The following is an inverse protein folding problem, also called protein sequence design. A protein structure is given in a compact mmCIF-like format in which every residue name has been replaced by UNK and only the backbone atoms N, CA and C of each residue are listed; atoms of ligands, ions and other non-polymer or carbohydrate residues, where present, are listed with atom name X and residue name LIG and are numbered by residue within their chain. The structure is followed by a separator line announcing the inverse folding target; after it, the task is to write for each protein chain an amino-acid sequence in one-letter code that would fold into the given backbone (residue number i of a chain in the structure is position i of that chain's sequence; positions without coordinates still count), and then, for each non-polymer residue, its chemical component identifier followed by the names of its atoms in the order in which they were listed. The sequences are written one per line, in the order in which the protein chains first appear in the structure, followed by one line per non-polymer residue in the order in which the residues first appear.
data_IF_530602761754
#
_entry.id   IF_530602761754
#
_cell.length_a   1.000
_cell.length_b   1.000
_cell.length_c   1.000
_cell.angle_alpha   90.00
_cell.angle_beta   90.00
_cell.angle_gamma   90.00
#
_symmetry.space_group_name_H-M   'P 1'
#
loop_
_entity.id
_entity.type
_entity.pdbx_description
1 polymer ?
#
# COMPACT_ATOMS: atom_id res chain seq x y z
N UNK A 1 7.99 -22.82 -15.48
CA UNK A 1 9.13 -22.33 -15.31
C UNK A 1 8.83 -20.34 -15.34
N UNK A 2 7.59 -19.99 -15.30
CA UNK A 2 6.65 -19.00 -15.32
C UNK A 2 5.80 -18.38 -14.04
N UNK A 3 5.98 -18.67 -13.00
CA UNK A 3 4.96 -18.34 -11.87
C UNK A 3 6.09 -17.52 -10.43
N UNK A 4 7.23 -17.47 -10.82
CA UNK A 4 8.18 -16.66 -9.90
C UNK A 4 8.75 -15.59 -10.65
N UNK A 5 8.74 -15.00 -12.05
CA UNK A 5 9.19 -14.25 -12.93
C UNK A 5 7.78 -12.98 -12.07
N UNK A 6 9.30 -11.71 -12.20
CA UNK A 6 7.96 -10.92 -11.72
C UNK A 6 7.39 -9.71 -13.05
N UNK A 7 8.31 -10.21 -14.51
CA UNK A 7 7.85 -9.58 -15.65
C UNK A 7 7.20 -10.86 -16.42
N UNK A 8 5.87 -10.44 -16.84
CA UNK A 8 5.45 -12.04 -17.71
C UNK A 8 5.96 -11.87 -19.10
N UNK A 9 6.71 -12.63 -19.71
CA UNK A 9 7.15 -12.99 -21.05
C UNK A 9 7.17 -12.12 -22.23
N UNK A 10 5.95 -12.36 -22.58
CA UNK A 10 5.18 -11.53 -23.61
C UNK A 10 5.63 -9.93 -23.32
N UNK A 11 5.18 -9.15 -22.31
CA UNK A 11 5.69 -7.88 -21.64
C UNK A 11 7.15 -7.44 -21.41
N UNK A 12 7.47 -8.16 -20.79
CA UNK A 12 8.59 -8.22 -20.78
C UNK A 12 9.74 -7.65 -22.00
N UNK A 13 9.14 -8.24 -23.08
CA UNK A 13 9.79 -8.43 -24.64
C UNK A 13 9.22 -6.82 -25.18
N UNK A 14 7.96 -6.56 -24.77
CA UNK A 14 7.18 -5.30 -25.68
C UNK A 14 7.97 -4.28 -24.64
N UNK A 15 8.58 -4.51 -23.48
CA UNK A 15 9.00 -3.36 -22.40
C UNK A 15 10.52 -2.90 -23.21
N UNK A 16 11.19 -4.42 -23.61
CA UNK A 16 12.58 -4.17 -23.61
C UNK A 16 12.71 -3.76 -25.19
N UNK A 17 11.58 -4.17 -26.26
CA UNK A 17 11.63 -3.55 -27.71
C UNK A 17 11.12 -2.14 -27.74
N UNK A 18 10.79 -1.63 -26.63
CA UNK A 18 10.54 0.20 -26.57
C UNK A 18 11.21 0.64 -25.64
N UNK A 19 12.82 -0.20 -25.19
CA UNK A 19 13.56 0.54 -24.36
C UNK A 19 13.33 1.08 -22.90
N UNK A 20 11.86 0.30 -22.51
CA UNK A 20 11.43 0.60 -20.99
C UNK A 20 12.17 -0.47 -20.21
N UNK A 21 12.76 -1.31 -20.64
CA UNK A 21 13.74 -2.58 -19.80
C UNK A 21 14.81 -2.45 -20.34
N UNK A 22 15.65 -3.01 -19.63
CA UNK A 22 16.95 -3.12 -19.17
C UNK A 22 17.67 -4.22 -18.63
N UNK A 23 18.73 -4.70 -19.16
CA UNK A 23 19.74 -5.46 -17.63
C UNK A 23 19.67 -4.43 -16.35
N UNK A 24 20.10 -5.04 -15.63
CA UNK A 24 20.29 -4.68 -13.88
C UNK A 24 21.28 -4.24 -13.81
N UNK A 25 22.01 -4.33 -12.18
CA UNK A 25 23.34 -4.50 -12.17
C UNK A 25 23.65 -5.72 -11.97
N UNK A 26 23.25 -6.81 -11.65
CA UNK A 26 23.37 -8.13 -11.58
C UNK A 26 22.43 -9.12 -12.65
N UNK A 27 22.47 -9.75 -12.63
CA UNK A 27 22.14 -11.35 -14.00
C UNK A 27 20.39 -11.25 -13.07
N UNK A 28 20.01 -11.41 -11.67
CA UNK A 28 18.60 -11.38 -11.31
C UNK A 28 18.45 -10.15 -11.05
N UNK A 29 18.90 -8.97 -11.77
CA UNK A 29 17.79 -7.55 -11.57
C UNK A 29 17.50 -6.64 -13.13
N UNK A 30 16.68 -6.30 -12.89
CA UNK A 30 16.14 -5.66 -14.46
C UNK A 30 16.61 -3.69 -13.76
N UNK A 31 16.23 -3.05 -15.11
CA UNK A 31 15.90 -2.06 -14.51
C UNK A 31 14.59 -1.47 -15.44
N UNK A 32 13.57 -1.53 -15.05
CA UNK A 32 12.08 -0.77 -15.39
C UNK A 32 12.05 0.19 -15.04
N UNK A 33 11.68 0.97 -16.47
CA UNK A 33 11.21 2.59 -16.29
C UNK A 33 9.90 2.88 -15.23
N UNK A 34 9.82 3.72 -14.37
CA UNK A 34 8.96 3.70 -13.73
C UNK A 34 7.38 4.22 -13.82
N UNK A 35 7.25 4.75 -15.36
CA UNK A 35 5.56 4.92 -15.73
C UNK A 35 5.69 2.96 -16.17
N UNK A 36 6.00 2.22 -15.53
CA UNK A 36 5.61 0.85 -16.31
C UNK A 36 5.51 -0.28 -14.84
N UNK A 37 5.85 0.58 -13.88
CA UNK A 37 5.96 -0.77 -12.56
C UNK A 37 4.68 -0.55 -12.45
N UNK A 38 3.78 -0.14 -11.60
CA UNK A 38 2.80 -0.37 -11.66
C UNK A 38 1.00 0.61 -12.29
N UNK A 39 -0.29 0.02 -11.95
CA UNK A 39 -1.28 1.11 -12.48
C UNK A 39 -1.31 2.44 -12.30
N UNK A 40 -0.89 2.94 -11.27
CA UNK A 40 -0.55 4.36 -10.90
C UNK A 40 0.57 4.82 -11.36
N UNK A 41 1.47 4.15 -12.37
CA UNK A 41 2.93 4.76 -12.29
C UNK A 41 2.92 5.73 -13.25
N UNK A 42 1.88 6.07 -14.44
CA UNK A 42 1.79 6.43 -15.61
C UNK A 42 1.64 8.13 -14.86
N UNK A 43 0.61 8.02 -14.11
CA UNK A 43 0.02 9.10 -13.17
C UNK A 43 1.36 9.73 -12.11
N UNK A 44 1.84 9.02 -11.66
CA UNK A 44 3.02 9.05 -10.21
C UNK A 44 4.23 9.59 -10.91
N UNK A 45 4.30 9.06 -12.20
CA UNK A 45 5.93 9.52 -12.89
C UNK A 45 5.32 10.37 -14.32
N UNK A 46 4.19 10.91 -14.52
CA UNK A 46 4.13 11.53 -15.56
C UNK A 46 5.11 12.70 -16.24
N UNK A 47 5.53 13.06 -15.19
CA UNK A 47 6.77 13.93 -15.52
C UNK A 47 8.06 13.54 -16.16
N UNK A 48 8.48 11.76 -16.03
CA UNK A 48 9.37 11.32 -16.50
C UNK A 48 8.97 10.68 -17.96
N UNK A 49 9.52 11.30 -19.22
CA UNK A 49 9.50 11.18 -20.50
C UNK A 49 10.16 9.63 -20.94
N UNK A 50 9.30 9.43 -21.46
CA UNK A 50 9.25 7.82 -21.94
C UNK A 50 10.54 6.91 -22.78
N UNK A 51 11.04 8.28 -23.80
CA UNK A 51 12.15 8.61 -24.45
C UNK A 51 13.76 8.36 -23.94
N UNK A 52 13.60 8.61 -22.50
CA UNK A 52 15.11 8.02 -22.03
C UNK A 52 15.82 7.05 -21.93
N UNK A 53 17.26 7.20 -22.40
CA UNK A 53 17.87 6.25 -23.18
C UNK A 53 18.28 5.24 -21.53
N UNK A 54 18.74 4.49 -21.49
CA UNK A 54 18.94 3.73 -20.43
C UNK A 54 21.06 3.82 -20.28
N UNK A 55 21.21 4.25 -21.36
CA UNK A 55 23.24 4.95 -20.70
C UNK A 55 22.66 6.23 -20.69
N UNK A 56 21.77 6.99 -20.60
CA UNK A 56 21.85 8.45 -19.87
C UNK A 56 22.24 8.66 -18.78
N UNK A 57 22.54 9.69 -18.21
CA UNK A 57 22.65 10.09 -16.76
C UNK A 57 21.09 10.33 -15.83
N UNK A 58 19.93 10.81 -16.80
CA UNK A 58 18.65 10.68 -16.69
C UNK A 58 18.30 9.44 -16.56
N UNK A 59 18.84 8.36 -16.57
CA UNK A 59 18.24 6.96 -16.31
C UNK A 59 17.66 6.67 -14.99
N UNK A 60 18.76 7.15 -13.91
CA UNK A 60 18.68 6.27 -12.45
C UNK A 60 17.43 7.34 -12.25
N UNK A 61 17.07 8.38 -12.31
CA UNK A 61 15.91 9.09 -12.32
C UNK A 61 14.79 8.30 -13.10
N UNK A 62 15.14 7.59 -14.43
CA UNK A 62 14.01 7.32 -15.07
C UNK A 62 13.41 6.00 -14.55
N UNK A 63 14.35 5.31 -14.19
CA UNK A 63 14.05 3.85 -14.08
C UNK A 63 14.80 3.35 -12.70
N UNK A 64 13.52 2.34 -12.52
CA UNK A 64 13.48 1.55 -11.21
C UNK A 64 14.97 0.56 -11.32
N UNK A 65 15.25 -0.35 -10.25
CA UNK A 65 16.10 -1.68 -10.12
C UNK A 65 15.13 -2.49 -9.29
N UNK A 66 14.56 -3.58 -9.83
CA UNK A 66 13.74 -4.28 -9.44
C UNK A 66 14.60 -5.94 -10.02
N UNK A 67 13.89 -7.06 -9.15
CA UNK A 67 14.57 -8.27 -9.09
C UNK A 67 13.52 -9.14 -10.45
N UNK A 68 14.35 -10.13 -11.26
CA UNK A 68 13.70 -11.04 -11.75
C UNK A 68 12.74 -11.67 -11.79
N UNK A 69 12.66 -12.00 -10.49
CA UNK A 69 12.18 -13.30 -9.50
C UNK A 69 11.38 -12.35 -8.44
N UNK A 70 11.01 -13.28 -7.98
CA UNK A 70 9.99 -12.64 -6.90
C UNK A 70 10.37 -13.41 -5.74
N UNK A 71 11.19 -14.38 -6.28
CA UNK A 71 11.80 -15.54 -4.91
C UNK A 71 12.97 -15.89 -5.33
N UNK A 72 14.51 -14.75 -5.12
CA UNK A 72 15.15 -14.84 -5.42
C UNK A 72 16.00 -13.96 -3.95
N UNK A 73 17.58 -14.02 -4.17
CA UNK A 73 18.45 -13.33 -3.37
C UNK A 73 17.97 -11.78 -4.10
N UNK A 74 18.06 -10.94 -5.01
CA UNK A 74 17.79 -9.71 -5.27
C UNK A 74 16.48 -9.26 -4.45
N UNK A 75 15.12 -10.24 -4.48
CA UNK A 75 14.41 -9.60 -3.83
C UNK A 75 14.64 -9.65 -2.09
N UNK A 76 15.25 -9.87 -1.77
CA UNK A 76 15.93 -9.95 -0.07
C UNK A 76 16.88 -8.65 -0.02
N UNK A 77 17.74 -7.94 -0.79
CA UNK A 77 17.78 -6.92 -1.08
C UNK A 77 17.26 -6.19 -1.26
N UNK A 78 16.19 -5.97 -2.29
CA UNK A 78 14.76 -4.91 -2.89
C UNK A 78 14.33 -4.85 -1.45
N UNK A 79 13.44 -5.67 -0.52
CA UNK A 79 13.24 -5.50 0.21
C UNK A 79 13.60 -4.94 1.34
N UNK A 80 14.88 -4.44 1.60
CA UNK A 80 15.84 -3.62 2.24
C UNK A 80 16.89 -4.25 3.28
N UNK A 81 16.84 -5.39 3.31
CA UNK A 81 18.27 -6.55 3.66
C UNK A 81 19.51 -5.43 3.65
N UNK A 82 20.57 -5.92 4.58
CA UNK A 82 21.76 -5.65 4.11
C UNK A 82 22.00 -6.91 2.84
N UNK A 83 23.32 -6.66 2.29
CA UNK A 83 24.04 -7.83 1.19
C UNK A 83 24.21 -8.87 2.29
N UNK A 84 25.05 -8.59 3.58
CA UNK A 84 25.42 -9.82 4.68
C UNK A 84 23.93 -10.60 5.14
N UNK A 85 22.75 -10.19 5.58
CA UNK A 85 21.49 -10.47 5.61
C UNK A 85 20.94 -11.20 4.41
N UNK A 86 21.10 -10.74 3.12
CA UNK A 86 20.07 -11.72 2.27
C UNK A 86 21.41 -12.49 1.73
N UNK A 87 22.61 -12.41 2.11
CA UNK A 87 23.15 -14.07 2.08
C UNK A 87 23.24 -14.38 2.82
N UNK A 88 22.59 -14.68 4.33
CA UNK A 88 22.49 -15.23 4.90
C UNK A 88 21.51 -15.87 5.07
N UNK A 89 20.39 -15.32 4.70
CA UNK A 89 19.06 -15.75 4.57
C UNK A 89 18.79 -16.19 3.55
N UNK A 90 19.24 -16.13 2.08
CA UNK A 90 19.31 -16.89 0.90
C UNK A 90 19.94 -18.33 0.89
N UNK A 91 20.95 -18.69 1.59
CA UNK A 91 21.96 -19.66 1.84
C UNK A 91 20.68 -20.50 2.73
N UNK A 92 19.86 -19.88 4.20
CA UNK A 92 19.26 -20.70 4.57
C UNK A 92 18.27 -21.65 3.66
N UNK A 93 17.50 -20.47 2.66
CA UNK A 93 16.10 -20.76 1.92
C UNK A 93 16.87 -21.78 0.96
N UNK A 94 17.98 -21.87 0.70
CA UNK A 94 18.64 -22.86 -0.26
C UNK A 94 19.00 -24.05 0.20
N UNK A 95 19.33 -23.73 1.09
CA UNK A 95 19.47 -25.16 2.10
C UNK A 95 18.56 -25.63 3.20
N UNK A 96 17.33 -25.75 2.63
CA UNK A 96 15.88 -25.85 3.15
C UNK A 96 16.15 -27.43 3.94
N UNK A 97 16.34 -27.59 5.05
CA UNK A 97 15.69 -28.92 5.84
C UNK A 97 14.94 -29.98 4.95
N UNK A 98 15.25 -30.89 4.79
CA UNK A 98 14.80 -31.96 4.08
C UNK A 98 13.49 -31.96 4.83
N UNK A 99 13.10 -32.50 6.32
CA UNK A 99 12.19 -32.33 7.31
C UNK A 99 12.08 -31.44 7.83
N UNK A 100 10.51 -31.08 8.04
CA UNK A 100 9.22 -30.09 8.18
C UNK A 100 8.96 -29.28 7.69
N UNK A 101 8.27 -28.21 8.06
CA UNK A 101 7.09 -27.32 6.58
C UNK A 101 8.37 -27.25 5.15
N UNK A 102 7.93 -27.17 4.33
CA UNK A 102 7.82 -27.36 2.69
C UNK A 102 8.01 -25.86 2.38
N UNK A 103 9.05 -25.65 1.31
CA UNK A 103 8.93 -24.29 0.61
C UNK A 103 7.84 -24.50 -0.65
N UNK A 104 7.42 -23.10 -0.93
CA UNK A 104 6.29 -23.01 -2.03
C UNK A 104 6.57 -23.13 -3.26
N UNK A 105 8.42 -23.59 -2.77
CA UNK A 105 8.78 -24.19 -4.55
C UNK A 105 9.20 -25.25 -4.96
N UNK A 106 8.94 -26.47 -3.54
CA UNK A 106 9.27 -27.13 -3.27
C UNK A 106 7.98 -28.19 -3.99
N UNK A 107 8.06 -29.60 -4.69
CA UNK A 107 6.58 -30.08 -5.39
C UNK A 107 5.40 -30.15 -4.39
N UNK A 108 4.42 -30.38 -4.69
CA UNK A 108 3.27 -30.29 -3.48
C UNK A 108 3.14 -31.73 -2.95
N UNK A 109 2.83 -32.26 -1.91
CA UNK A 109 2.40 -33.54 -1.10
C UNK A 109 1.29 -33.37 -0.06
N UNK A 110 0.68 -31.98 -0.07
CA UNK A 110 -0.47 -31.48 0.72
C UNK A 110 0.32 -31.09 2.21
N UNK A 111 1.26 -31.34 2.31
CA UNK A 111 1.85 -30.79 3.58
C UNK A 111 2.03 -29.00 3.71
N UNK A 112 2.12 -28.70 4.85
CA UNK A 112 2.37 -27.17 4.89
C UNK A 112 3.43 -26.94 4.78
N UNK A 113 2.98 -25.62 4.68
CA UNK A 113 3.93 -24.47 3.03
C UNK A 113 4.34 -23.48 3.91
N UNK A 114 6.01 -22.87 3.60
CA UNK A 114 6.32 -21.56 4.03
C UNK A 114 6.47 -20.74 2.46
N UNK A 115 5.78 -19.67 2.69
CA UNK A 115 5.81 -18.98 1.19
C UNK A 115 7.59 -18.12 1.49
N UNK A 116 7.75 -17.87 0.71
CA UNK A 116 9.65 -16.76 0.87
C UNK A 116 9.21 -15.70 1.53
N UNK A 117 7.69 -14.80 1.52
CA UNK A 117 7.59 -13.68 2.63
C UNK A 117 7.59 -13.95 4.01
N UNK A 118 6.86 -15.21 4.42
CA UNK A 118 6.60 -15.79 5.54
C UNK A 118 7.89 -15.76 6.33
N UNK A 119 8.66 -16.72 5.44
CA UNK A 119 10.47 -16.87 6.01
C UNK A 119 10.66 -15.57 5.86
N UNK A 120 11.09 -14.35 5.38
CA UNK A 120 11.27 -13.72 5.49
C UNK A 120 11.20 -12.89 6.78
N UNK A 121 9.61 -12.76 6.96
CA UNK A 121 9.08 -11.97 8.00
C UNK A 121 9.45 -12.99 9.78
N UNK A 122 9.27 -14.21 9.26
CA UNK A 122 9.49 -15.08 10.69
C UNK A 122 11.50 -14.92 10.97
N UNK A 123 12.03 -14.66 10.14
CA UNK A 123 13.65 -14.37 10.42
C UNK A 123 13.88 -13.56 11.65
N UNK A 124 12.47 -12.62 11.99
CA UNK A 124 13.08 -11.63 12.51
C UNK A 124 12.13 -12.02 13.97
N UNK A 125 11.33 -12.79 14.17
CA UNK A 125 10.54 -13.12 15.56
C UNK A 125 11.37 -13.27 16.99
N UNK A 126 12.45 -14.20 16.39
CA UNK A 126 13.53 -14.34 17.79
C UNK A 126 14.22 -12.84 18.39
N UNK A 127 14.10 -11.66 17.50
CA UNK A 127 14.42 -10.78 17.87
C UNK A 127 14.43 -10.01 18.92
N UNK A 128 15.18 -9.33 20.16
CA UNK A 128 14.93 -8.24 21.36
C UNK A 128 14.26 -7.10 20.21
N UNK A 129 13.04 -6.82 20.51
CA UNK A 129 12.39 -4.96 20.18
C UNK A 129 13.16 -4.56 21.18
N UNK A 130 12.61 -2.90 20.06
CA UNK A 130 12.74 -1.28 20.98
C UNK A 130 11.64 -0.97 21.02
N UNK A 131 10.75 -0.46 22.18
CA UNK A 131 9.90 0.30 21.92
C UNK A 131 10.16 1.81 22.54
N UNK A 132 11.38 2.27 22.66
CA UNK A 132 11.72 2.97 24.06
C UNK A 132 11.86 4.21 22.89
N UNK A 133 12.64 5.81 23.15
CA UNK A 133 12.37 6.71 22.64
C UNK A 133 14.07 6.62 22.42
N UNK A 134 14.26 6.12 22.48
CA UNK A 134 16.03 6.19 22.61
C UNK A 134 16.49 5.77 20.86
N UNK A 135 17.42 6.93 20.06
CA UNK A 135 17.73 6.28 18.43
C UNK A 135 19.28 5.25 18.78
N UNK A 136 19.73 5.57 19.54
CA UNK A 136 20.61 4.69 19.84
C UNK A 136 20.50 3.19 19.48
N UNK A 137 19.66 2.79 20.15
CA UNK A 137 19.12 1.43 20.70
C UNK A 137 18.39 1.09 18.91
N UNK A 138 17.34 1.61 18.89
CA UNK A 138 16.91 1.62 17.27
C UNK A 138 18.02 1.22 16.39
N UNK A 139 19.06 2.17 15.96
CA UNK A 139 19.89 1.66 15.62
C UNK A 139 20.82 0.55 15.46
N UNK A 140 20.54 0.30 16.79
CA UNK A 140 21.44 -0.92 17.66
C UNK A 140 20.43 -2.01 16.82
N UNK A 141 18.93 -2.36 17.29
CA UNK A 141 18.30 -3.15 16.85
C UNK A 141 18.24 -3.43 15.20
N UNK A 142 18.22 -2.20 14.63
CA UNK A 142 17.80 -2.26 13.08
C UNK A 142 19.13 -2.66 12.18
N UNK A 143 20.37 -2.79 13.25
CA UNK A 143 21.51 -3.60 12.61
C UNK A 143 21.49 -4.61 12.85
N UNK A 144 21.18 -5.44 14.08
CA UNK A 144 20.71 -6.93 14.56
C UNK A 144 20.06 -7.49 13.11
N UNK A 145 18.85 -6.85 13.00
CA UNK A 145 18.07 -7.56 12.29
C UNK A 145 18.60 -7.43 10.49
N UNK A 146 19.49 -6.84 10.73
CA UNK A 146 20.50 -7.07 9.09
C UNK A 146 19.97 -6.07 7.80
N UNK A 147 19.36 -4.51 8.75
CA UNK A 147 18.33 -3.99 7.56
C UNK A 147 19.43 -2.95 6.87
N UNK A 148 19.40 -3.11 5.70
CA UNK A 148 20.71 -1.58 4.60
C UNK A 148 20.26 -0.57 5.35
N UNK A 149 21.65 0.11 5.39
CA UNK A 149 21.35 1.74 6.24
C UNK A 149 20.79 2.38 5.58
N UNK A 150 20.57 2.37 4.63
CA UNK A 150 19.33 3.77 3.42
C UNK A 150 18.36 3.15 4.16
N UNK A 151 17.79 2.39 4.37
CA UNK A 151 16.42 1.95 4.78
C UNK A 151 16.37 2.21 6.39
N UNK A 152 17.30 1.89 6.80
CA UNK A 152 17.63 2.50 8.43
C UNK A 152 17.37 3.71 8.43
N UNK A 153 17.72 4.68 7.36
CA UNK A 153 17.34 6.17 7.56
C UNK A 153 16.13 6.24 7.07
N UNK A 154 15.76 5.91 6.39
CA UNK A 154 14.13 5.97 5.97
C UNK A 154 13.40 5.56 7.20
N UNK A 155 13.48 4.26 8.11
CA UNK A 155 12.54 4.53 8.60
C UNK A 155 12.63 5.28 10.16
N UNK A 156 13.99 5.66 10.22
CA UNK A 156 14.64 6.13 11.45
C UNK A 156 14.62 8.13 11.19
N UNK A 157 14.06 8.61 10.45
CA UNK A 157 13.74 9.53 9.56
C UNK A 157 12.91 10.93 10.82
N UNK A 158 14.02 11.49 11.02
CA UNK A 158 13.71 12.34 12.52
C UNK A 158 12.44 13.21 12.27
N UNK A 159 12.24 13.60 11.27
CA UNK A 159 10.65 13.94 10.88
C UNK A 159 9.70 13.54 10.75
N UNK A 160 9.47 12.15 10.79
CA UNK A 160 8.14 11.06 11.41
C UNK A 160 8.79 10.63 12.96
N UNK A 161 9.67 11.48 13.68
CA UNK A 161 9.91 10.55 14.83
C UNK A 161 8.18 9.95 15.67
N UNK A 162 7.40 11.06 15.47
CA UNK A 162 6.16 10.67 16.10
C UNK A 162 5.30 9.69 15.82
N UNK A 163 5.55 9.47 14.57
CA UNK A 163 5.14 8.03 14.03
C UNK A 163 5.95 6.68 14.02
N UNK A 164 6.94 7.34 13.97
CA UNK A 164 8.04 5.73 13.87
C UNK A 164 8.11 5.63 15.38
N UNK A 165 8.22 6.28 16.30
CA UNK A 165 7.75 5.70 18.00
C UNK A 165 6.31 5.31 18.01
N UNK A 166 5.01 5.16 17.10
CA UNK A 166 4.07 4.97 17.56
C UNK A 166 3.78 2.94 17.60
N UNK A 167 5.04 2.76 17.00
CA UNK A 167 4.78 1.23 17.40
C UNK A 167 6.63 0.91 17.21
N UNK A 168 6.63 -0.42 17.31
CA UNK A 168 8.10 -1.13 17.49
C UNK A 168 9.38 -0.98 16.64
N UNK A 169 10.08 -1.32 17.09
CA UNK A 169 11.42 -1.60 16.02
C UNK A 169 11.68 -2.39 15.15
N UNK A 170 10.48 -3.55 15.81
CA UNK A 170 10.57 -4.75 14.90
C UNK A 170 9.45 -4.70 13.85
N UNK A 171 8.23 -3.95 14.81
CA UNK A 171 7.23 -3.70 14.21
C UNK A 171 7.61 -2.92 12.13
N UNK A 172 8.10 -1.93 12.20
CA UNK A 172 8.61 -0.97 10.87
C UNK A 172 9.53 -2.19 10.11
N UNK A 173 10.79 -2.75 10.90
CA UNK A 173 10.84 -4.00 10.09
C UNK A 173 10.14 -4.56 9.07
N UNK A 174 9.02 -5.14 9.84
CA UNK A 174 8.47 -5.85 9.25
C UNK A 174 6.99 -5.70 8.19
N UNK A 175 6.80 -4.03 8.77
CA UNK A 175 6.04 -3.24 7.86
C UNK A 175 6.72 -2.93 6.62
N UNK A 176 8.19 -2.38 6.89
CA UNK A 176 8.61 -1.70 5.40
C UNK A 176 8.98 -3.22 4.59
N UNK A 177 9.16 -4.58 5.17
CA UNK A 177 9.67 -5.28 4.32
C UNK A 177 8.61 -6.19 3.25
N UNK A 178 7.24 -6.19 4.27
CA UNK A 178 5.67 -6.46 3.97
C UNK A 178 5.49 -5.00 2.60
N UNK A 179 5.47 -4.16 2.78
CA UNK A 179 5.08 -3.05 2.06
C UNK A 179 5.76 -3.27 0.87
N UNK A 180 7.03 -3.30 0.71
CA UNK A 180 8.12 -3.66 -0.26
C UNK A 180 7.60 -4.77 -1.30
N UNK A 181 7.56 -6.53 -0.42
CA UNK A 181 7.50 -6.99 -1.02
C UNK A 181 5.75 -7.14 -2.50
N UNK A 182 5.20 -6.66 -0.91
CA UNK A 182 3.59 -6.41 -1.99
C UNK A 182 3.63 -5.22 -3.14
N UNK A 183 4.82 -4.35 -2.89
CA UNK A 183 5.08 -4.02 -4.45
C UNK A 183 5.62 -4.51 -5.65
N UNK A 184 6.42 -5.86 -5.20
CA UNK A 184 6.96 -6.61 -6.30
C UNK A 184 5.69 -7.67 -7.01
N UNK A 185 4.43 -7.90 -5.75
CA UNK A 185 3.32 -8.65 -5.80
C UNK A 185 2.91 -7.59 -6.98
N UNK A 186 2.55 -6.01 -7.01
CA UNK A 186 1.53 -5.11 -7.60
C UNK A 186 2.65 -5.02 -9.23
N UNK A 187 4.09 -5.08 -8.94
CA UNK A 187 4.33 -4.97 -10.59
C UNK A 187 4.22 -6.30 -11.50
N UNK A 188 4.17 -7.25 -10.58
CA UNK A 188 3.96 -8.90 -11.30
C UNK A 188 2.51 -8.88 -11.57
N UNK A 189 1.63 -8.51 -11.26
CA UNK A 189 0.12 -8.49 -11.33
C UNK A 189 0.46 -7.33 -12.82
N UNK A 190 0.52 -6.10 -12.22
CA UNK A 190 0.58 -5.04 -13.58
C UNK A 190 1.23 -5.88 -14.82
N UNK A 191 2.42 -6.43 -14.80
CA UNK A 191 2.98 -6.61 -15.80
C UNK A 191 2.19 -7.99 -16.62
N UNK A 192 1.22 -8.88 -15.71
CA UNK A 192 0.64 -9.68 -16.74
C UNK A 192 -0.61 -9.54 -17.27
N UNK A 193 -1.28 -8.56 -16.70
CA UNK A 193 -2.54 -7.36 -17.10
C UNK A 193 -2.08 -7.04 -18.46
N UNK A 194 -0.81 -6.37 -18.32
CA UNK A 194 -0.47 -5.43 -19.87
C UNK A 194 0.04 -7.21 -20.65
N UNK A 195 0.48 -7.94 -20.11
CA UNK A 195 0.51 -9.33 -21.20
C UNK A 195 -0.86 -10.03 -21.56
N UNK A 196 -1.73 -10.13 -20.38
CA UNK A 196 -2.91 -10.06 -21.63
C UNK A 196 -3.66 -9.15 -22.39
N UNK A 197 -3.20 -7.96 -22.48
CA UNK A 197 -3.78 -7.29 -23.39
C UNK A 197 -3.22 -7.11 -24.97
N UNK A 198 -1.61 -7.44 -24.70
CA UNK A 198 -0.92 -7.97 -25.16
C UNK A 198 -1.45 -8.60 -26.30
N UNK A 199 -1.80 -9.97 -25.71
CA UNK A 199 -2.55 -11.02 -26.23
C UNK A 199 -3.84 -10.83 -27.38
N UNK A 200 -4.89 -9.96 -26.16
CA UNK A 200 -5.97 -10.02 -26.72
C UNK A 200 -5.38 -8.68 -27.89
N UNK A 201 -4.85 -7.73 -28.56
CA UNK A 201 -4.69 -6.92 -29.64
C UNK A 201 -4.22 -8.17 -30.89
N UNK A 202 -3.00 -8.97 -29.99
CA UNK A 202 -2.37 -10.23 -31.32
C UNK A 202 -4.01 -10.90 -32.40
N UNK A 203 -4.72 -11.22 -30.99
CA UNK A 203 -6.14 -11.82 -31.68
C UNK A 203 -7.28 -11.26 -32.42
N UNK A 204 -6.87 -10.12 -32.11
CA UNK A 204 -7.95 -9.00 -33.09
C UNK A 204 -7.47 -8.61 -34.11
N UNK A 205 -5.76 -9.04 -34.42
CA UNK A 205 -5.54 -8.96 -35.29
C UNK A 205 -5.18 -9.47 -36.89
N UNK A 206 -5.45 -10.90 -36.18
CA UNK A 206 -5.84 -12.23 -37.01
C UNK A 206 -6.77 -12.18 -37.64
N UNK A 207 -8.31 -12.20 -36.70
CA UNK A 207 -9.29 -12.76 -37.10
C UNK A 207 -9.53 -11.42 -38.56
N UNK A 208 -9.11 -10.36 -38.40
CA UNK A 208 -9.44 -9.24 -39.79
C UNK A 208 -8.79 -9.63 -41.08
N UNK A 209 -7.69 -10.46 -41.23
CA UNK A 209 -6.85 -10.71 -42.30
C UNK A 209 -7.40 -12.05 -42.84
N UNK A 210 -8.36 -12.88 -42.26
CA UNK A 210 -9.37 -14.04 -42.69
C UNK A 210 -10.47 -13.83 -43.59
N UNK A 211 -10.90 -12.96 -43.64
CA UNK A 211 -12.27 -12.47 -44.41
C UNK A 211 -11.97 -12.21 -45.95
N UNK A 212 -10.88 -13.11 -46.82
CA UNK A 212 -11.26 -13.28 -48.40
C UNK A 212 -11.31 -14.01 -48.90
N UNK A 213 -12.51 -14.59 -49.24
CA UNK A 213 -13.69 -15.02 -50.17
C UNK A 213 -14.76 -15.47 -50.03
N UNK A 214 -15.65 -14.47 -50.54
CA UNK A 214 -16.97 -14.27 -51.96
C UNK A 214 -16.65 -13.16 -52.39
N UNK A 215 -16.29 -13.15 -53.99
CA UNK A 215 -16.42 -12.66 -55.09
C UNK A 215 -17.76 -11.75 -55.57
N UNK A 216 -18.22 -11.00 -56.04
CA UNK A 216 -19.26 -11.03 -56.78
C UNK A 216 -20.51 -9.49 -56.66
N UNK A 217 -19.89 -8.56 -57.98
CA UNK A 217 -20.69 -7.35 -58.46
C UNK A 217 -21.21 -6.16 -58.08
N UNK A 218 -20.51 -4.96 -57.85
CA UNK A 218 -20.82 -4.28 -58.96
C UNK A 218 -21.59 -3.50 -59.33
N UNK A 219 -21.65 -1.70 -58.77
CA UNK A 219 -22.86 -1.19 -58.92
C UNK A 219 -21.97 0.44 -58.42
N UNK A 220 -21.44 1.42 -59.18
CA UNK A 220 -21.53 2.65 -59.44
C UNK A 220 -20.76 3.21 -58.51
N UNK A 221 -20.38 4.82 -59.15
CA UNK A 221 -19.42 5.59 -58.27
C UNK A 221 -20.49 7.16 -57.82
N UNK A 222 -19.44 7.57 -56.87
CA UNK A 222 -19.58 8.77 -56.52
C UNK A 222 -18.76 9.78 -55.10
N UNK A 223 -17.48 10.39 -55.36
CA UNK A 223 -17.70 11.65 -54.95
C UNK A 223 -17.25 11.89 -53.40
N UNK A 224 -16.50 11.67 -52.54
CA UNK A 224 -15.89 13.04 -51.80
C UNK A 224 -14.42 12.87 -51.59
N UNK A 225 -13.55 13.52 -52.35
CA UNK A 225 -12.32 13.89 -51.57
C UNK A 225 -12.12 14.41 -50.49
N UNK A 226 -11.92 14.03 -49.15
CA UNK A 226 -11.56 15.03 -48.02
C UNK A 226 -10.72 14.27 -47.04
N UNK A 227 -9.21 14.85 -47.59
CA UNK A 227 -7.88 14.83 -47.25
C UNK A 227 -7.72 15.38 -45.64
N UNK A 228 -8.29 15.20 -44.61
CA UNK A 228 -8.29 15.32 -42.94
C UNK A 228 -7.41 14.65 -42.25
N UNK A 229 -6.00 15.14 -43.29
CA UNK A 229 -4.67 15.02 -41.92
C UNK A 229 -4.90 14.87 -40.38
N UNK A 230 -5.89 13.79 -39.86
CA UNK A 230 -5.61 14.00 -38.44
C UNK A 230 -4.36 13.99 -37.22
N UNK A 231 -3.46 14.72 -37.31
CA UNK A 231 -3.22 14.87 -36.14
C UNK A 231 -2.61 13.82 -35.16
N UNK A 232 -1.57 13.81 -35.11
CA UNK A 232 -0.81 13.63 -33.66
C UNK A 232 -2.27 12.63 -32.47
N UNK A 233 -1.65 11.56 -32.96
CA UNK A 233 -2.69 10.19 -31.67
C UNK A 233 -0.89 9.96 -30.93
N UNK A 234 -0.48 11.13 -29.67
CA UNK A 234 0.53 11.32 -28.97
C UNK A 234 0.32 9.41 -28.45
N UNK A 235 1.48 8.35 -28.32
CA UNK A 235 1.26 7.25 -28.27
C UNK A 235 0.94 7.27 -26.84
N UNK A 236 -0.70 7.11 -27.07
CA UNK A 236 -1.33 6.48 -25.62
C UNK A 236 -0.87 5.56 -25.35
N UNK A 237 0.28 5.20 -23.76
CA UNK A 237 0.57 4.11 -23.32
C UNK A 237 -1.14 3.13 -22.81
N UNK A 238 -0.03 2.13 -23.02
CA UNK A 238 -0.97 0.89 -22.73
C UNK A 238 -1.71 0.62 -21.65
N UNK A 239 -1.40 1.15 -20.67
CA UNK A 239 -1.36 1.49 -18.99
C UNK A 239 -2.47 2.76 -18.87
N UNK A 240 -2.69 3.76 -19.84
CA UNK A 240 -3.59 4.52 -20.10
C UNK A 240 -4.99 4.39 -20.54
N UNK A 241 -5.11 2.60 -21.80
CA UNK A 241 -6.30 2.38 -21.84
C UNK A 241 -6.51 1.09 -20.72
N UNK A 242 -5.71 1.01 -19.65
CA UNK A 242 -5.76 -0.15 -18.80
C UNK A 242 -7.15 0.68 -17.63
N UNK A 243 -7.11 1.71 -17.39
CA UNK A 243 -7.83 3.03 -16.86
C UNK A 243 -9.13 3.54 -17.07
N UNK A 244 -9.30 3.16 -18.35
CA UNK A 244 -10.83 4.03 -19.10
C UNK A 244 -11.88 2.93 -18.62
N UNK A 245 -11.79 2.01 -18.37
CA UNK A 245 -12.74 0.89 -17.73
C UNK A 245 -12.91 0.86 -16.17
N UNK A 246 -12.37 1.56 -15.72
CA UNK A 246 -12.69 0.94 -14.23
C UNK A 246 -12.95 2.73 -13.28
N UNK A 247 -14.01 2.33 -12.93
CA UNK A 247 -15.03 3.39 -12.01
C UNK A 247 -14.23 3.21 -10.77
N UNK A 248 -14.01 4.55 -9.91
CA UNK A 248 -13.64 4.71 -8.40
C UNK A 248 -12.41 4.41 -8.19
N UNK A 249 -11.20 4.24 -9.47
CA UNK A 249 -9.46 4.64 -9.68
C UNK A 249 -9.86 5.90 -10.43
N UNK A 250 -9.56 7.24 -10.13
CA UNK A 250 -9.45 8.32 -11.08
C UNK A 250 -8.05 8.71 -11.18
N UNK A 251 -7.52 9.19 -12.77
CA UNK A 251 -6.45 9.24 -13.05
C UNK A 251 -5.74 10.51 -12.14
N UNK A 252 -6.62 11.02 -11.25
CA UNK A 252 -5.96 12.02 -9.96
C UNK A 252 -5.32 11.67 -9.33
N UNK A 253 -4.35 12.69 -9.21
CA UNK A 253 -3.03 12.01 -8.07
C UNK A 253 -3.82 12.86 -6.53
N UNK A 254 -3.21 12.71 -5.19
CA UNK A 254 -2.96 12.95 -4.33
C UNK A 254 -2.69 14.85 -4.54
N UNK A 255 -3.83 15.70 -4.29
CA UNK A 255 -3.29 17.41 -4.45
C UNK A 255 -4.12 17.61 -5.76
N UNK A 256 -4.68 16.87 -6.66
CA UNK A 256 -5.64 17.63 -7.70
C UNK A 256 -6.66 18.31 -7.27
N UNK A 257 -7.63 18.76 -8.16
CA UNK A 257 -8.83 19.49 -7.65
C UNK A 257 -9.68 18.45 -7.56
N UNK A 258 -9.81 17.27 -7.71
CA UNK A 258 -10.60 16.53 -7.69
C UNK A 258 -10.63 15.93 -6.10
N UNK A 259 -9.30 15.45 -5.63
CA UNK A 259 -8.55 14.98 -4.53
C UNK A 259 -9.32 16.19 -3.39
N UNK A 260 -9.23 17.54 -3.75
CA UNK A 260 -9.24 18.82 -3.08
C UNK A 260 -11.02 18.81 -3.35
N UNK A 261 -11.97 17.97 -4.21
CA UNK A 261 -13.44 18.30 -3.88
C UNK A 261 -13.57 16.67 -3.67
N UNK A 262 -13.04 15.97 -3.48
CA UNK A 262 -13.42 14.88 -2.69
C UNK A 262 -13.19 14.78 -0.46
N UNK A 263 -12.30 15.89 -0.41
CA UNK A 263 -12.05 16.32 0.71
C UNK A 263 -13.33 17.10 1.16
N UNK A 264 -13.81 17.73 0.72
CA UNK A 264 -14.96 18.77 1.17
C UNK A 264 -16.48 18.57 0.44
N UNK A 265 -16.68 16.95 0.65
CA UNK A 265 -18.40 16.44 0.14
C UNK A 265 -19.25 17.18 1.13
N UNK A 266 -19.77 17.82 0.90
CA UNK A 266 -20.92 18.64 1.59
C UNK A 266 -21.69 17.34 1.89
N UNK A 267 -22.73 17.81 3.18
CA UNK A 267 -23.29 16.13 3.63
C UNK A 267 -22.79 14.71 3.82
N UNK A 268 -21.57 15.02 3.65
CA UNK A 268 -20.67 13.64 4.01
C UNK A 268 -19.50 13.61 5.10
N UNK A 269 -19.30 12.56 5.90
CA UNK A 269 -18.03 12.70 6.65
C UNK A 269 -17.29 11.43 5.72
N UNK A 270 -16.05 12.83 5.20
CA UNK A 270 -14.74 12.35 4.27
C UNK A 270 -13.43 11.18 5.64
N UNK A 271 -13.43 10.37 5.55
CA UNK A 271 -12.66 9.43 6.24
C UNK A 271 -11.36 9.02 5.10
N UNK A 272 -9.78 8.87 5.94
CA UNK A 272 -8.83 8.92 5.22
C UNK A 272 -8.24 7.45 5.63
N UNK A 273 -7.35 6.78 4.83
CA UNK A 273 -6.50 6.10 4.82
C UNK A 273 -5.12 6.10 4.13
N UNK A 274 -3.96 6.37 5.03
CA UNK A 274 -2.72 6.07 3.68
C UNK A 274 -1.92 5.08 4.04
N UNK A 275 -2.14 4.40 3.12
CA UNK A 275 -1.28 2.83 3.00
C UNK A 275 -0.23 2.76 1.74
N UNK A 276 0.35 1.53 1.57
CA UNK A 276 0.81 1.29 0.18
C UNK A 276 -0.15 0.43 -0.55
N UNK A 277 0.08 0.82 -1.97
CA UNK A 277 -1.23 -0.03 -2.80
C UNK A 277 -0.99 -1.24 -3.13
N UNK A 278 -0.23 -1.95 -2.36
CA UNK A 278 0.18 -3.33 -2.79
C UNK A 278 -1.17 -4.25 -1.58
N UNK A 279 -1.32 -3.62 -0.65
CA UNK A 279 -2.35 -4.09 0.37
C UNK A 279 -3.56 -3.85 -0.05
N UNK A 280 -4.10 -2.93 -1.01
CA UNK A 280 -5.16 -2.94 -1.71
C UNK A 280 -5.32 -3.69 -3.11
N UNK A 281 -4.55 -4.56 -3.46
CA UNK A 281 -4.57 -5.40 -4.08
C UNK A 281 -6.21 -6.28 -4.27
N UNK A 282 -7.09 -6.21 -5.34
CA UNK A 282 -8.12 -6.45 -5.29
C UNK A 282 -9.44 -5.82 -4.58
N UNK A 283 -8.91 -4.81 -3.63
CA UNK A 283 -10.22 -3.64 -3.40
C UNK A 283 -10.89 -3.35 -4.21
N UNK A 284 -10.81 -2.86 -5.93
CA UNK A 284 -11.55 -3.05 -6.64
C UNK A 284 -11.17 -4.17 -7.93
N UNK A 285 -12.80 -4.70 -8.19
CA UNK A 285 -12.61 -5.93 -9.34
C UNK A 285 -11.92 -5.08 -11.06
N UNK A 286 -12.60 -5.82 -11.85
CA UNK A 286 -11.76 -5.37 -13.25
C UNK A 286 -12.66 -4.18 -13.68
N UNK A 287 -13.96 -4.25 -13.46
CA UNK A 287 -15.03 -3.22 -13.59
C UNK A 287 -14.97 -1.71 -12.72
N UNK A 288 -13.83 -1.74 -11.41
CA UNK A 288 -13.29 -0.82 -10.65
C UNK A 288 -14.52 -0.61 -9.71
N UNK A 289 -15.56 -1.55 -9.56
CA UNK A 289 -16.77 -2.06 -8.33
C UNK A 289 -15.95 -2.60 -7.11
N UNK A 290 -16.15 -1.90 -5.88
CA UNK A 290 -15.47 -2.53 -4.58
C UNK A 290 -15.88 -3.75 -4.71
N UNK A 291 -14.55 -4.57 -4.33
CA UNK A 291 -15.18 -6.07 -4.57
C UNK A 291 -14.52 -6.50 -2.71
N UNK A 292 -13.60 -6.49 -2.49
CA UNK A 292 -12.69 -6.93 -1.14
C UNK A 292 -12.41 -6.00 -0.48
N UNK A 293 -13.27 -5.16 -0.12
CA UNK A 293 -13.46 -3.89 1.04
C UNK A 293 -12.20 -4.50 2.20
N UNK A 294 -12.41 -5.82 3.08
CA UNK A 294 -11.50 -6.60 3.86
C UNK A 294 -9.89 -6.27 3.41
N UNK A 295 -9.58 -5.84 2.51
CA UNK A 295 -8.23 -5.04 2.04
C UNK A 295 -7.93 -4.25 3.01
N UNK A 296 -8.86 -3.36 3.55
CA UNK A 296 -8.80 -2.38 4.49
C UNK A 296 -8.90 -2.45 5.69
N UNK A 297 -8.55 -3.77 6.35
CA UNK A 297 -8.93 -3.79 7.50
C UNK A 297 -7.29 -3.92 8.36
N UNK A 298 -7.89 -3.59 9.32
CA UNK A 298 -5.97 -3.43 10.43
C UNK A 298 -5.64 -5.10 11.31
N UNK A 299 -4.74 -5.31 11.46
CA UNK A 299 -4.62 -6.42 12.64
C UNK A 299 -5.00 -5.88 13.80
N UNK A 300 -5.00 -6.73 14.89
CA UNK A 300 -4.98 -6.84 16.22
C UNK A 300 -3.75 -7.52 16.34
N UNK A 301 -3.24 -6.99 17.95
CA UNK A 301 -3.75 -5.83 18.69
C UNK A 301 -3.90 -4.88 18.36
N UNK A 302 -5.07 -3.80 18.43
CA UNK A 302 -5.49 -1.78 18.17
C UNK A 302 -5.64 -1.51 19.49
N UNK A 303 -6.19 -0.50 19.29
CA UNK A 303 -6.68 0.98 20.05
C UNK A 303 -8.17 0.24 20.70
N UNK A 304 -8.83 -0.09 19.97
CA UNK A 304 -10.34 -0.70 20.07
C UNK A 304 -10.78 -2.19 19.90
N UNK A 305 -9.20 -2.73 20.34
CA UNK A 305 -9.91 -4.11 19.45
C UNK A 305 -8.03 -5.29 19.92
N UNK A 306 -8.63 -5.89 20.65
CA UNK A 306 -7.15 -7.25 21.37
C UNK A 306 -6.97 -8.29 20.09
N UNK A 307 -8.38 -8.78 19.95
CA UNK A 307 -8.34 -10.00 18.90
C UNK A 307 -9.17 -9.82 17.79
N UNK A 308 -9.47 -9.12 17.29
CA UNK A 308 -10.59 -8.95 16.07
C UNK A 308 -9.89 -7.79 15.25
N UNK A 309 -9.50 -8.19 13.51
CA UNK A 309 -9.28 -6.70 12.93
C UNK A 309 -10.59 -5.63 12.76
N UNK A 310 -10.31 -4.45 12.53
CA UNK A 310 -10.97 -3.67 12.25
C UNK A 310 -10.77 -2.86 11.30
N UNK A 311 -11.65 -1.52 10.85
CA UNK A 311 -11.73 -0.73 10.13
C UNK A 311 -11.10 0.41 10.60
N UNK A 312 -9.72 0.92 10.40
CA UNK A 312 -9.07 2.25 10.93
C UNK A 312 -9.25 2.93 9.92
N UNK A 313 -10.29 4.48 10.12
CA UNK A 313 -10.10 5.71 9.39
C UNK A 313 -9.78 6.57 9.64
N UNK A 314 -9.17 7.77 9.67
CA UNK A 314 -9.17 8.72 9.93
C UNK A 314 -10.35 10.40 9.58
N UNK A 315 -10.51 11.22 9.85
CA UNK A 315 -11.38 12.40 9.43
C UNK A 315 -10.22 13.33 8.91
N UNK A 316 -9.14 13.33 9.69
CA UNK A 316 -8.03 14.67 9.19
C UNK A 316 -7.36 13.90 8.33
N UNK A 317 -7.30 14.63 7.32
CA UNK A 317 -6.64 14.31 5.91
C UNK A 317 -4.90 14.49 6.40
N UNK A 318 -4.24 15.41 7.12
CA UNK A 318 -3.25 15.72 7.65
C UNK A 318 -2.60 14.25 8.20
N UNK A 319 -3.13 13.57 9.20
CA UNK A 319 -2.87 12.40 9.83
C UNK A 319 -2.66 11.52 8.49
N UNK A 320 -3.39 11.17 7.75
CA UNK A 320 -3.46 10.47 6.45
C UNK A 320 -2.22 10.37 5.71
N UNK A 321 -2.37 12.13 4.87
CA UNK A 321 -0.80 12.30 4.56
C UNK A 321 0.32 12.26 5.08
N UNK A 322 0.00 12.25 6.73
CA UNK A 322 1.64 12.30 7.51
C UNK A 322 1.72 10.68 7.29
N UNK A 323 1.11 9.38 7.40
CA UNK A 323 1.11 8.16 7.38
C UNK A 323 2.04 7.82 6.01
N UNK A 324 0.93 8.60 4.99
CA UNK A 324 1.38 8.24 3.08
C UNK A 324 2.76 8.79 3.02
N UNK A 325 3.10 9.79 3.93
CA UNK A 325 4.25 10.27 3.85
C UNK A 325 5.49 9.28 4.10
N UNK A 326 5.23 9.00 5.53
CA UNK A 326 5.98 7.87 6.12
C UNK A 326 6.38 6.92 5.23
N UNK A 327 5.58 6.26 5.32
CA UNK A 327 5.01 4.85 3.54
C UNK A 327 5.97 5.19 2.32
N UNK A 328 5.81 6.44 2.03
CA UNK A 328 6.55 6.76 0.45
C UNK A 328 7.86 6.92 1.13
N UNK A 329 8.62 7.56 1.90
CA UNK A 329 9.66 7.65 2.38
C UNK A 329 10.52 6.16 2.91
N UNK A 330 9.78 5.10 3.46
CA UNK A 330 10.54 4.02 3.64
C UNK A 330 10.38 3.01 2.13
N UNK A 331 9.60 3.56 0.96
CA UNK A 331 9.50 2.83 -0.13
C UNK A 331 10.51 2.97 -1.20
N UNK A 332 10.75 1.70 -1.90
CA UNK A 332 11.70 1.89 -2.94
C UNK A 332 11.16 2.46 -4.02
N UNK A 333 9.77 1.83 -4.51
CA UNK A 333 9.36 2.36 -5.51
C UNK A 333 7.74 2.24 -6.18
N UNK A 334 7.16 1.35 -4.54
CA UNK A 334 6.17 0.98 -4.44
C UNK A 334 5.27 2.35 -4.66
N UNK A 335 4.16 2.40 -5.39
CA UNK A 335 3.10 3.60 -4.93
C UNK A 335 2.59 3.51 -3.62
N UNK A 336 2.26 4.49 -2.83
CA UNK A 336 1.57 4.42 -1.86
C UNK A 336 0.13 5.13 -2.64
N UNK A 337 -1.04 5.37 -1.41
CA UNK A 337 -2.06 5.66 -1.80
C UNK A 337 -2.85 6.38 -0.56
N UNK A 338 -3.60 7.31 -0.98
CA UNK A 338 -4.42 7.75 0.50
C UNK A 338 -6.01 7.10 0.11
N UNK A 339 -6.72 6.09 0.33
CA UNK A 339 -8.02 5.59 0.49
C UNK A 339 -8.52 7.27 1.12
N UNK A 340 -9.97 7.59 0.23
CA UNK A 340 -11.17 8.45 0.92
C UNK A 340 -12.14 7.67 0.72
N UNK A 341 -12.70 7.84 1.85
CA UNK A 341 -14.22 7.05 1.80
C UNK A 341 -15.36 8.46 2.08
N UNK A 342 -15.98 8.44 1.50
CA UNK A 342 -17.92 9.58 1.69
C UNK A 342 -18.59 9.01 2.43
N UNK A 343 -19.01 8.75 3.86
CA UNK A 343 -19.94 8.75 4.12
C UNK A 343 -21.27 9.72 4.43
N UNK A 344 -21.80 8.98 4.08
CA UNK A 344 -23.39 9.95 4.37
C UNK A 344 -23.77 10.63 5.87
N UNK A 345 -23.53 11.95 5.93
CA UNK A 345 -23.68 12.30 7.03
C UNK A 345 -25.29 11.62 7.97
N UNK A 346 -26.49 11.23 7.78
CA UNK A 346 -27.41 10.84 7.90
C UNK A 346 -27.64 9.58 7.74
N UNK A 347 -26.32 8.68 7.46
CA UNK A 347 -26.26 7.20 7.51
C UNK A 347 -25.37 7.11 9.09
N UNK A 348 -24.61 7.75 9.28
CA UNK A 348 -23.85 8.04 10.49
C UNK A 348 -25.07 8.61 11.86
N UNK A 349 -26.01 9.50 11.81
CA UNK A 349 -26.37 9.67 12.55
C UNK A 349 -27.83 9.22 12.42
N UNK A 350 -28.17 8.09 11.94
CA UNK A 350 -29.40 6.99 11.72
C UNK A 350 -28.53 5.68 12.70
N UNK A 351 -27.57 5.74 12.83
CA UNK A 351 -26.97 4.44 14.13
C UNK A 351 -27.73 5.23 15.03
N UNK A 352 -27.95 3.56 16.17
CA UNK A 352 -28.78 3.44 17.25
C UNK A 352 -27.81 3.52 18.30
N UNK A 353 -27.79 4.10 19.34
CA UNK A 353 -26.94 4.57 20.47
C UNK A 353 -26.54 3.45 20.62
N UNK A 354 -26.35 1.82 20.74
CA UNK A 354 -25.89 0.72 20.83
C UNK A 354 -24.91 0.55 19.68
N UNK A 355 -24.96 1.34 18.40
CA UNK A 355 -24.80 0.53 17.83
C UNK A 355 -23.54 1.66 16.53
N UNK A 356 -23.22 3.24 17.65
CA UNK A 356 -22.37 3.64 17.68
C UNK A 356 -22.08 4.35 19.36
N UNK A 357 -20.67 4.17 19.61
CA UNK A 357 -20.01 4.60 20.28
C UNK A 357 -18.91 5.69 20.37
N UNK A 358 -18.33 6.58 21.50
CA UNK A 358 -17.92 7.93 21.24
C UNK A 358 -17.04 7.36 23.04
N UNK A 359 -15.56 7.69 22.47
CA UNK A 359 -14.70 7.36 23.30
C UNK A 359 -13.42 7.91 23.23
N UNK A 360 -13.64 9.36 23.94
CA UNK A 360 -12.48 10.23 23.78
C UNK A 360 -11.59 10.43 25.13
N UNK A 361 -9.85 11.03 24.72
CA UNK A 361 -9.20 11.15 26.38
C UNK A 361 -10.26 12.94 26.60
N UNK A 362 -9.73 12.26 27.62
CA UNK A 362 -9.37 11.87 29.35
C UNK A 362 -9.99 11.09 29.72
N UNK A 363 -11.06 10.70 29.44
CA UNK A 363 -12.08 9.67 30.49
C UNK A 363 -11.60 8.38 30.96
N UNK A 364 -11.70 7.74 31.81
CA UNK A 364 -11.00 7.12 32.13
C UNK A 364 -11.70 5.52 31.50
N UNK A 365 -12.75 5.81 30.91
CA UNK A 365 -13.26 4.61 30.01
C UNK A 365 -12.32 4.15 28.60
N UNK A 366 -11.60 5.70 28.21
CA UNK A 366 -11.01 5.19 27.30
C UNK A 366 -9.37 4.96 27.46
N UNK A 367 -8.77 4.92 28.64
CA UNK A 367 -7.66 4.54 28.91
C UNK A 367 -7.80 3.18 29.25
N UNK A 368 -9.29 2.97 30.37
CA UNK A 368 -8.93 1.01 30.42
C UNK A 368 -8.99 0.34 28.99
N UNK A 369 -9.81 0.91 28.08
CA UNK A 369 -10.37 0.78 26.92
C UNK A 369 -9.34 0.28 26.03
N UNK A 370 -8.50 1.48 25.82
CA UNK A 370 -6.77 1.01 25.30
C UNK A 370 -5.55 0.45 25.84
N UNK A 371 -6.07 0.24 26.85
CA UNK A 371 -5.04 -0.52 27.85
C UNK A 371 -5.64 -2.00 27.95
N UNK A 372 -6.40 -2.52 28.07
CA UNK A 372 -6.88 -4.20 27.72
C UNK A 372 -6.71 -4.33 26.08
N UNK A 373 -7.32 -3.27 25.41
CA UNK A 373 -7.39 -4.01 23.79
C UNK A 373 -5.76 -4.05 23.60
N UNK A 374 -4.85 -3.26 23.56
CA UNK A 374 -3.61 -3.08 23.71
C UNK A 374 -2.84 -4.21 24.26
N UNK A 375 -3.05 -4.71 25.51
CA UNK A 375 -2.27 -5.79 26.32
C UNK A 375 -3.44 -7.24 26.12
N UNK A 376 -4.30 -7.28 25.21
CA UNK A 376 -5.04 -8.70 24.85
C UNK A 376 -6.27 -9.06 25.76
N UNK A 377 -5.99 -8.27 26.79
CA UNK A 377 -7.17 -8.78 28.33
C UNK A 377 -8.53 -8.28 28.00
N UNK A 378 -9.04 -9.37 28.90
CA UNK A 378 -10.87 -9.72 28.43
C UNK A 378 -11.57 -7.85 28.84
N UNK A 379 -12.78 -7.84 28.02
CA UNK A 379 -13.16 -6.96 28.38
C UNK A 379 -14.25 -6.99 29.33
N UNK A 380 -13.96 -5.92 30.30
CA UNK A 380 -15.02 -5.73 31.78
C UNK A 380 -16.27 -5.62 30.89
N UNK A 381 -17.32 -5.72 31.68
CA UNK A 381 -18.88 -5.51 31.38
C UNK A 381 -19.19 -4.11 30.77
N UNK A 382 -18.75 -3.30 31.20
CA UNK A 382 -18.98 -1.81 31.08
C UNK A 382 -18.25 -1.34 29.73
N UNK A 383 -17.22 -2.15 29.04
CA UNK A 383 -16.54 -1.84 27.94
C UNK A 383 -16.66 -2.63 27.15
N UNK A 384 -17.64 -4.02 27.19
CA UNK A 384 -17.95 -4.70 25.74
C UNK A 384 -19.02 -3.66 24.88
N UNK A 385 -20.03 -2.59 25.18
CA UNK A 385 -20.61 -1.62 23.86
C UNK A 385 -19.43 -1.27 23.33
N UNK A 386 -18.47 -0.66 23.29
CA UNK A 386 -17.52 -0.80 22.35
C UNK A 386 -17.12 -1.84 21.31
N UNK A 387 -17.34 -3.31 21.72
CA UNK A 387 -16.40 -4.18 20.99
C UNK A 387 -18.28 -4.34 20.21
N UNK A 388 -19.53 -4.58 20.91
CA UNK A 388 -20.32 -4.70 19.71
C UNK A 388 -20.87 -3.38 19.21
N UNK A 389 -20.43 -2.60 19.44
CA UNK A 389 -20.32 -1.35 18.60
C UNK A 389 -20.15 -1.47 16.85
N UNK A 390 -20.98 -0.78 15.36
CA UNK A 390 -20.91 -0.71 14.79
C UNK A 390 -19.56 0.28 14.34
N UNK A 391 -19.61 1.28 14.76
CA UNK A 391 -18.95 2.70 14.58
C UNK A 391 -18.63 2.88 15.96
N UNK A 392 -16.94 3.22 16.11
CA UNK A 392 -16.65 3.60 17.78
C UNK A 392 -15.75 5.04 17.07
N UNK A 393 -16.24 6.14 17.37
CA UNK A 393 -15.22 7.17 17.06
C UNK A 393 -14.72 7.52 18.79
N UNK A 394 -13.42 7.88 18.25
CA UNK A 394 -12.72 8.02 19.38
C UNK A 394 -10.89 8.49 19.32
N UNK A 395 -10.63 8.73 20.69
CA UNK A 395 -8.90 9.42 20.45
C UNK A 395 -8.00 8.45 19.85
N UNK A 396 -7.15 8.66 18.26
CA UNK A 396 -6.10 7.82 18.63
C UNK A 396 -5.43 7.81 19.81
N UNK A 397 -4.83 6.49 20.22
CA UNK A 397 -3.59 6.08 20.71
C UNK A 397 -2.25 6.00 20.05
N UNK A 398 -0.91 6.16 20.61
CA UNK A 398 0.42 5.73 20.47
C UNK A 398 1.06 5.07 21.00
N UNK A 399 2.14 4.61 20.69
CA UNK A 399 3.06 3.45 21.61
C UNK A 399 3.02 2.13 20.66
N UNK A 400 3.73 1.61 20.74
CA UNK A 400 3.97 -0.09 20.58
C UNK A 400 3.25 -0.71 22.06
N UNK A 401 2.54 -1.92 21.28
CA UNK A 401 1.80 -2.85 22.98
C UNK A 401 2.76 -2.75 23.50
N UNK A 402 3.53 -3.32 23.70
CA UNK A 402 4.60 -3.52 24.46
C UNK A 402 4.97 -2.52 25.82
N UNK A 403 4.63 -1.01 25.55
CA UNK A 403 4.55 -0.10 26.52
C UNK A 403 3.34 -0.30 27.19
N UNK A 404 2.32 -1.13 26.66
CA UNK A 404 1.19 -0.98 27.57
C UNK A 404 1.02 -2.45 28.61
N UNK A 405 1.83 -3.34 27.61
CA UNK A 405 2.12 -4.46 28.60
C UNK A 405 3.24 -4.00 29.70
N UNK A 406 3.93 -3.29 29.65
CA UNK A 406 4.99 -2.90 30.93
C UNK A 406 4.21 -2.06 32.12
N UNK A 407 2.95 -1.58 31.59
CA UNK A 407 1.78 -0.87 32.44
C UNK A 407 1.36 -1.67 33.49
N UNK A 408 1.47 -1.55 34.60
CA UNK A 408 0.75 -2.28 36.03
C UNK A 408 -0.73 -1.97 35.87
N UNK A 409 -1.27 -1.32 35.60
CA UNK A 409 -2.82 -0.45 35.10
C UNK A 409 -2.78 0.89 34.41
N UNK A 410 -4.13 0.56 33.62
CA UNK A 410 -4.90 1.41 32.88
C UNK A 410 -4.44 3.10 33.34
N UNK A 411 -4.83 3.10 35.01
CA UNK A 411 -4.58 4.37 35.36
C UNK A 411 -2.93 4.87 34.80
N UNK A 412 -1.82 4.17 34.63
CA UNK A 412 -0.47 4.67 33.94
C UNK A 412 -1.02 4.83 32.41
N UNK A 413 -1.86 5.19 31.55
CA UNK A 413 -1.82 5.73 30.37
C UNK A 413 -2.16 7.04 30.46
N UNK A 414 -1.57 7.80 29.99
CA UNK A 414 -0.77 9.13 30.16
C UNK A 414 -1.38 10.26 29.02
N UNK A 415 -1.15 11.15 28.64
CA UNK A 415 -1.03 12.14 27.53
C UNK A 415 -0.17 11.55 26.43
N UNK A 416 1.40 10.98 26.46
CA UNK A 416 2.67 10.66 26.08
C UNK A 416 1.54 9.74 25.54
N UNK A 417 0.74 8.94 25.31
CA UNK A 417 0.26 7.87 24.69
C UNK A 417 -0.93 8.45 23.71
N UNK A 418 -0.94 9.63 23.42
CA UNK A 418 -1.82 10.22 22.27
C UNK A 418 -1.48 10.29 21.14
N UNK A 419 -1.87 9.97 19.82
CA UNK A 419 -1.22 10.46 19.03
C UNK A 419 -1.70 11.87 18.03
N UNK A 420 -1.08 12.92 18.06
CA UNK A 420 -0.83 14.12 17.55
C UNK A 420 -0.26 14.74 16.63
N UNK A 421 -1.22 15.26 15.63
CA UNK A 421 -0.64 15.37 14.18
C UNK A 421 -1.26 17.28 13.90
N UNK A 422 -0.37 17.89 13.52
CA UNK A 422 0.00 19.65 13.15
C UNK A 422 1.22 20.38 13.71
N UNK A 423 0.97 21.12 13.13
CA UNK A 423 2.36 22.21 13.73
C UNK A 423 1.88 22.35 15.54
N UNK A 424 3.47 22.46 15.93
CA UNK A 424 4.19 22.58 17.02
C UNK A 424 3.09 23.89 18.03
N UNK A 425 2.27 23.46 18.68
CA UNK A 425 1.06 24.39 19.47
C UNK A 425 -0.12 24.45 19.15
N UNK A 426 -0.84 23.41 17.95
CA UNK A 426 -2.11 22.92 17.55
C UNK A 426 -2.12 21.62 17.47
N UNK A 427 -1.81 21.25 19.01
CA UNK A 427 -1.39 19.54 19.60
C UNK A 427 -3.26 19.21 19.60
N UNK A 428 -4.30 19.14 18.52
CA UNK A 428 -4.96 18.03 19.38
C UNK A 428 -5.03 16.70 19.44
N UNK A 429 -5.16 16.17 19.95
CA UNK A 429 -5.15 14.26 19.86
C UNK A 429 -6.22 14.22 18.19
N UNK A 430 -5.27 13.29 17.61
CA UNK A 430 -5.98 12.94 16.48
C UNK A 430 -7.23 11.82 16.91
N UNK A 431 -8.09 12.22 15.87
CA UNK A 431 -9.49 11.21 15.87
C UNK A 431 -9.47 10.16 14.83
N UNK A 432 -10.18 9.17 15.20
CA UNK A 432 -10.58 7.98 14.17
C UNK A 432 -12.20 7.42 14.34
N UNK A 433 -12.20 6.85 13.29
CA UNK A 433 -13.66 5.90 12.39
C UNK A 433 -13.03 4.69 12.92
N UNK A 434 -13.86 3.83 13.70
CA UNK A 434 -13.47 2.37 13.64
C UNK A 434 -15.06 1.47 13.71
N UNK A 435 -14.50 0.98 12.14
CA UNK A 435 -15.96 0.29 11.93
C UNK A 435 -15.09 -1.06 12.06
N UNK A 436 -16.66 -1.56 12.69
CA UNK A 436 -15.88 -3.67 12.56
C UNK A 436 -16.30 -4.15 12.01
N UNK A 437 -15.06 -5.16 11.80
CA UNK A 437 -14.63 -6.03 10.81
C UNK A 437 -15.54 -7.14 11.01
N UNK A 438 -16.82 -7.44 11.72
CA UNK A 438 -17.93 -8.25 11.44
C UNK A 438 -19.03 -8.11 10.80
N UNK A 439 -19.45 -8.62 10.18
CA UNK A 439 -20.62 -8.68 9.54
C UNK A 439 -21.12 -7.44 8.75
N UNK A 440 -21.60 -6.56 10.35
CA UNK A 440 -22.42 -5.59 10.49
C UNK A 440 -22.01 -4.44 10.08
N UNK A 441 -20.57 -4.33 10.35
CA UNK A 441 -19.11 -3.15 10.05
C UNK A 441 -19.03 -2.82 8.41
N UNK A 442 -19.02 -4.58 7.96
CA UNK A 442 -18.78 -4.28 6.63
C UNK A 442 -19.77 -3.84 6.03
N UNK A 443 -21.12 -4.84 5.83
CA UNK A 443 -22.17 -4.06 5.48
C UNK A 443 -22.41 -2.30 5.39
N UNK A 444 -22.21 -1.61 6.71
CA UNK A 444 -22.45 -0.52 7.38
C UNK A 444 -21.61 0.25 6.02
N UNK A 445 -20.57 -0.34 6.00
CA UNK A 445 -18.99 0.53 5.09
C UNK A 445 -19.24 0.35 3.49
N UNK A 446 -20.02 -1.09 2.92
CA UNK A 446 -20.40 -1.34 1.91
C UNK A 446 -21.56 -0.48 1.28
N UNK A 447 -22.41 -0.61 2.29
CA UNK A 447 -24.11 -0.07 1.83
C UNK A 447 -23.71 1.97 1.47
N UNK A 448 -23.03 2.34 2.32
CA UNK A 448 -22.58 3.70 2.34
C UNK A 448 -21.65 4.58 2.05
N UNK A 449 -20.54 3.78 2.26
CA UNK A 449 -19.21 4.12 1.62
C UNK A 449 -18.68 3.60 -0.26
N UNK A 450 -19.32 2.08 -0.48
CA UNK A 450 -18.57 1.45 -1.53
C UNK A 450 -18.80 2.10 -2.92
N UNK A 451 -19.72 3.21 -3.00
CA UNK A 451 -20.20 4.02 -4.03
C UNK A 451 -19.34 5.12 -4.22
N UNK A 452 -18.16 5.73 -3.00
CA UNK A 452 -18.08 6.66 -3.20
C UNK A 452 -16.57 6.59 -2.72
N UNK A 453 -16.31 5.63 -2.44
CA UNK A 453 -14.58 5.12 -2.18
C UNK A 453 -13.80 5.43 -3.15
N UNK A 454 -12.83 6.40 -3.33
CA UNK A 454 -11.80 6.53 -4.16
C UNK A 454 -10.24 6.40 -3.72
N UNK A 455 -9.04 6.40 -4.83
CA UNK A 455 -7.84 6.01 -4.07
C UNK A 455 -7.11 7.09 -4.98
N UNK A 456 -6.32 7.60 -4.41
CA UNK A 456 -6.08 8.44 -4.84
C UNK A 456 -3.81 8.22 -4.76
N UNK A 457 -2.77 8.21 -5.46
CA UNK A 457 -1.80 7.89 -5.60
C UNK A 457 -1.30 9.19 -4.87
N UNK A 458 -0.08 8.78 -3.70
CA UNK A 458 0.80 9.84 -2.88
C UNK A 458 2.15 9.83 -3.95
N UNK A 459 2.36 10.73 -5.15
CA UNK A 459 3.28 10.74 -5.78
C UNK A 459 4.58 11.17 -5.32
N UNK A 460 6.04 11.06 -5.58
CA UNK A 460 6.74 11.62 -4.46
C UNK A 460 7.01 13.10 -4.99
N UNK A 461 6.92 13.81 -5.58
CA UNK A 461 6.92 15.11 -5.69
C UNK A 461 5.71 15.48 -4.30
N UNK A 462 4.67 15.03 -4.08
CA UNK A 462 3.83 15.23 -2.77
C UNK A 462 4.63 15.06 -1.08
N UNK A 463 5.67 13.99 -1.32
CA UNK A 463 6.72 13.44 -0.20
C UNK A 463 7.42 14.91 -0.51
N UNK A 464 8.49 15.73 -1.70
CA UNK A 464 9.43 16.32 -1.27
C UNK A 464 8.70 18.21 -0.98
N UNK A 465 7.66 17.58 -1.52
CA UNK A 465 6.88 19.22 -0.58
C UNK A 465 6.62 19.13 0.79
N UNK A 466 5.93 18.07 1.18
CA UNK A 466 6.13 17.61 2.55
C UNK A 466 6.95 17.60 3.31
N UNK A 467 8.14 17.39 3.24
CA UNK A 467 9.34 17.28 3.55
C UNK A 467 10.21 18.86 3.49
N UNK A 468 10.12 19.66 2.29
CA UNK A 468 10.65 20.65 2.37
C UNK A 468 9.44 21.66 3.46
N UNK A 469 8.09 21.59 3.36
CA UNK A 469 7.54 21.97 4.90
C UNK A 469 7.89 21.89 6.02
N UNK A 470 8.66 20.66 6.53
CA UNK A 470 8.85 20.36 7.28
C UNK A 470 10.16 20.36 7.89
N UNK A 471 10.92 21.07 7.11
CA UNK A 471 12.67 20.90 7.45
C UNK A 471 12.69 22.12 8.51
N UNK A 472 11.76 22.97 8.53
CA UNK A 472 12.13 24.21 9.34
C UNK A 472 11.81 23.94 10.99
N UNK A 473 11.84 22.99 11.67
CA UNK A 473 11.41 22.43 13.08
C UNK A 473 12.49 21.55 13.87
N UNK A 474 13.83 21.67 13.24
CA UNK A 474 14.65 21.03 14.47
C UNK A 474 15.82 22.07 14.79
#
# INVERSE_FOLDING_TARGET
MSEHTILAPLDSADLYNRGLLGPGRTTGSHRLHKRRLNRFSDEENHNIPLNVSLSSPAADDAFALIPVALISYETLVYVGLSEAKATELWSQWTNWPAQGPRRETDPDDGGLVVTFKDFIIGSFENQVDIADDNSQEWRACLNRCGIAVDVQNAIMDPRFKYLYFSQSCLYWVNDTIKMRYAGLEDIQKSSREREMQLRRIATRLGDNQGGSGHGGRQGGPNIATGSSSSTNQGQRSVSGFQQQNTPGIGPDIWGSTSAIAARNAPGHTVLFKGLDQGRIAGLFDEAGTLDRISTLLSSAPSDFSGTRSLFYFTPDYKVAVYSAAYAKRRANCESVVIVCLCIPNAAIKSLSAPDIQHIYWPSNEWKELIWRCRTVKSLPSHLRKYRQAILVIGTVSRKPDSVYNAMNSWQQVTESCLLRVGPSGQNNPAVQYVFSGEEEGCEFLIENGARNIRVFPYPPSELETWLAANSSSN
#
